data_IF_870580656114
#
_entry.id   IF_870580656114
#
_cell.length_a   1.000
_cell.length_b   1.000
_cell.length_c   1.000
_cell.angle_alpha   90.00
_cell.angle_beta   90.00
_cell.angle_gamma   90.00
#
_symmetry.space_group_name_H-M   'P 1'
#
loop_
_entity.id
_entity.type
_entity.pdbx_description
1 polymer ?
#
# COMPACT_ATOMS: atom_id res chain seq x y z
N UNK A 1 -0.67 4.16 -31.10
CA UNK A 1 -1.42 4.13 -29.90
C UNK A 1 -0.08 4.24 -29.23
N UNK A 2 -0.03 4.97 -27.82
CA UNK A 2 1.11 5.18 -26.85
C UNK A 2 1.34 3.64 -26.16
N UNK A 3 0.24 2.64 -26.41
CA UNK A 3 0.67 1.23 -25.51
C UNK A 3 1.93 0.75 -26.56
N UNK A 4 1.54 0.97 -28.17
CA UNK A 4 2.16 0.42 -29.23
C UNK A 4 3.81 0.60 -29.04
N UNK A 5 4.00 1.48 -28.87
CA UNK A 5 5.50 1.64 -28.57
C UNK A 5 5.99 1.37 -27.05
N UNK A 6 5.23 1.19 -26.12
CA UNK A 6 5.51 0.64 -25.00
C UNK A 6 7.00 -0.02 -24.46
N UNK A 7 7.62 0.24 -23.74
CA UNK A 7 8.89 -0.91 -23.49
C UNK A 7 8.30 -2.17 -23.30
N UNK A 8 7.19 -2.69 -22.24
CA UNK A 8 6.65 -4.13 -21.80
C UNK A 8 5.81 -4.38 -23.15
N UNK A 9 6.75 -6.12 -23.39
CA UNK A 9 5.45 -6.47 -23.92
C UNK A 9 3.92 -7.26 -23.80
N UNK A 10 4.10 -7.16 -22.61
CA UNK A 10 2.37 -7.14 -21.58
C UNK A 10 1.73 -5.79 -22.19
N UNK A 11 2.27 -4.83 -22.34
CA UNK A 11 1.39 -3.46 -22.60
C UNK A 11 1.11 -3.42 -24.27
N UNK A 12 2.29 -3.52 -24.90
CA UNK A 12 1.70 -3.75 -26.14
C UNK A 12 0.46 -5.02 -27.09
N UNK A 13 0.25 -5.70 -25.82
CA UNK A 13 -0.44 -6.97 -26.73
C UNK A 13 -1.48 -6.77 -25.69
N UNK A 14 -1.76 -5.83 -24.90
CA UNK A 14 -2.88 -5.72 -23.77
C UNK A 14 -4.46 -5.24 -24.98
N UNK A 15 -5.37 -5.97 -23.71
CA UNK A 15 -6.55 -6.14 -24.70
C UNK A 15 -7.25 -4.65 -24.22
N UNK A 16 -7.51 -3.02 -25.22
CA UNK A 16 -8.19 -2.46 -24.57
C UNK A 16 -9.67 -2.82 -25.18
N UNK A 17 -10.40 -2.28 -23.93
CA UNK A 17 -11.87 -2.58 -23.96
C UNK A 17 -12.64 -0.95 -23.40
N UNK A 18 -13.78 -0.91 -24.04
CA UNK A 18 -13.76 0.47 -23.82
C UNK A 18 -15.46 0.43 -23.07
N UNK A 19 -15.80 0.71 -22.10
CA UNK A 19 -16.80 0.89 -21.29
C UNK A 19 -17.32 1.97 -20.19
N UNK A 20 -18.29 1.93 -19.70
CA UNK A 20 -18.57 3.02 -18.68
C UNK A 20 -17.88 2.40 -17.24
N UNK A 21 -17.21 3.02 -16.67
CA UNK A 21 -16.74 2.82 -16.18
C UNK A 21 -18.30 3.28 -14.42
N UNK A 22 -18.34 2.05 -13.37
CA UNK A 22 -19.59 1.75 -12.74
C UNK A 22 -20.71 0.78 -12.89
N UNK A 23 -20.74 0.74 -14.24
CA UNK A 23 -22.20 -0.05 -15.06
C UNK A 23 -21.87 -1.42 -15.91
N UNK A 24 -20.71 -1.87 -15.56
CA UNK A 24 -20.46 -3.26 -16.62
C UNK A 24 -19.70 -3.88 -15.81
N UNK A 25 -19.35 -5.23 -16.49
CA UNK A 25 -18.41 -6.38 -15.56
C UNK A 25 -17.64 -6.83 -16.48
N UNK A 26 -16.29 -6.72 -15.67
CA UNK A 26 -14.97 -7.05 -16.15
C UNK A 26 -14.55 -8.47 -16.24
N UNK A 27 -14.19 -9.02 -17.19
CA UNK A 27 -13.16 -10.68 -17.52
C UNK A 27 -12.94 -11.12 -16.45
N UNK A 28 -13.03 -12.62 -15.68
CA UNK A 28 -12.19 -12.24 -14.32
C UNK A 28 -10.77 -13.07 -14.70
N UNK A 29 -10.05 -11.97 -14.25
CA UNK A 29 -8.50 -12.27 -13.22
C UNK A 29 -8.12 -12.51 -12.07
N UNK A 30 -7.25 -12.93 -11.78
CA UNK A 30 -5.91 -13.50 -10.86
C UNK A 30 -5.55 -12.36 -10.09
N UNK A 31 -5.71 -11.31 -10.75
CA UNK A 31 -5.15 -9.82 -10.42
C UNK A 31 -5.78 -8.74 -10.90
N UNK A 32 -6.65 -8.07 -10.41
CA UNK A 32 -7.62 -6.73 -10.50
C UNK A 32 -7.02 -5.42 -9.67
N UNK A 33 -6.38 -4.50 -10.72
CA UNK A 33 -5.99 -3.50 -10.34
C UNK A 33 -6.97 -1.71 -10.56
N UNK A 34 -6.99 -1.20 -9.57
CA UNK A 34 -7.74 -0.14 -9.42
C UNK A 34 -7.08 1.28 -8.86
N UNK A 35 -6.40 1.87 -10.03
CA UNK A 35 -5.03 2.80 -9.89
C UNK A 35 -5.70 4.15 -10.75
N UNK A 36 -5.50 5.08 -9.30
CA UNK A 36 -5.70 6.77 -10.07
C UNK A 36 -6.81 6.90 -10.46
N UNK A 37 -8.24 6.29 -10.58
CA UNK A 37 -9.45 6.48 -10.75
C UNK A 37 -10.33 6.58 -9.74
N UNK A 38 -10.41 6.53 -8.63
CA UNK A 38 -11.45 6.60 -8.10
C UNK A 38 -11.66 7.83 -7.53
N UNK A 39 -10.47 8.65 -7.49
CA UNK A 39 -10.72 9.73 -7.46
C UNK A 39 -11.11 10.97 -8.39
N UNK A 40 -11.83 10.17 -9.64
CA UNK A 40 -12.63 10.64 -11.20
C UNK A 40 -13.85 10.54 -10.79
N UNK A 41 -14.35 9.31 -9.88
CA UNK A 41 -15.92 8.81 -9.79
C UNK A 41 -16.61 10.03 -8.82
N UNK A 42 -17.78 9.76 -9.09
CA UNK A 42 -18.90 9.86 -7.87
C UNK A 42 -18.87 8.90 -7.00
N UNK A 43 -18.83 9.03 -5.35
CA UNK A 43 -19.27 8.04 -4.52
C UNK A 43 -19.92 6.58 -4.73
N UNK A 44 -21.13 6.63 -5.45
CA UNK A 44 -21.71 5.49 -6.37
C UNK A 44 -21.01 4.50 -6.95
N UNK A 45 -20.26 5.26 -7.87
CA UNK A 45 -19.34 4.56 -9.02
C UNK A 45 -17.94 4.40 -8.22
N UNK A 46 -17.10 5.05 -7.50
CA UNK A 46 -16.17 4.21 -6.56
C UNK A 46 -16.84 2.46 -6.04
N UNK A 47 -17.70 2.72 -5.53
CA UNK A 47 -18.33 1.81 -4.65
C UNK A 47 -18.19 0.54 -5.86
N UNK A 48 -19.35 1.15 -6.96
CA UNK A 48 -19.29 0.16 -8.13
C UNK A 48 -18.12 -0.32 -8.65
N UNK A 49 -17.18 0.03 -8.79
CA UNK A 49 -15.80 -0.41 -9.61
C UNK A 49 -14.76 -1.13 -8.53
N UNK A 50 -15.57 -1.38 -7.19
CA UNK A 50 -14.55 -2.16 -6.33
C UNK A 50 -15.32 -3.27 -6.37
N UNK A 51 -16.75 -3.94 -6.49
CA UNK A 51 -17.75 -4.35 -6.99
C UNK A 51 -17.20 -5.26 -7.85
N UNK A 52 -16.76 -4.70 -9.13
CA UNK A 52 -16.90 -4.95 -10.79
C UNK A 52 -15.53 -5.37 -10.17
N UNK A 53 -14.25 -5.02 -9.13
CA UNK A 53 -13.46 -5.73 -9.13
C UNK A 53 -13.04 -7.22 -8.14
N UNK A 54 -13.98 -7.06 -7.61
CA UNK A 54 -14.42 -7.94 -6.78
C UNK A 54 -15.02 -9.31 -7.23
N UNK A 55 -16.16 -9.17 -8.00
CA UNK A 55 -16.99 -10.16 -8.93
C UNK A 55 -15.78 -10.66 -10.09
N UNK A 56 -14.87 -9.80 -10.71
CA UNK A 56 -13.61 -10.14 -11.54
C UNK A 56 -13.30 -11.20 -10.89
N UNK A 57 -12.33 -10.88 -9.65
CA UNK A 57 -11.63 -12.17 -9.05
C UNK A 57 -12.43 -13.45 -8.74
N UNK A 58 -13.56 -14.05 -9.03
CA UNK A 58 -14.68 -14.72 -8.73
C UNK A 58 -14.81 -15.73 -7.56
N UNK A 59 -13.97 -16.97 -7.04
CA UNK A 59 -13.96 -17.63 -6.10
C UNK A 59 -12.20 -17.76 -6.19
N UNK A 60 -11.53 -17.37 -6.72
CA UNK A 60 -10.29 -18.15 -6.66
C UNK A 60 -9.50 -17.79 -5.38
N UNK A 61 -9.02 -18.63 -4.87
CA UNK A 61 -8.22 -18.13 -3.65
C UNK A 61 -7.27 -17.65 -3.67
N UNK A 62 -6.17 -17.93 -4.67
CA UNK A 62 -5.44 -17.25 -5.19
C UNK A 62 -5.33 -15.37 -5.80
N UNK A 63 -6.70 -15.21 -6.21
CA UNK A 63 -6.97 -13.88 -6.55
C UNK A 63 -6.99 -12.25 -5.59
N UNK A 64 -6.23 -11.79 -6.14
CA UNK A 64 -6.03 -9.97 -5.66
C UNK A 64 -6.52 -8.81 -5.73
N UNK A 65 -6.82 -8.25 -5.45
CA UNK A 65 -7.55 -6.59 -5.70
C UNK A 65 -6.38 -6.20 -5.11
N UNK A 66 -5.74 -4.74 -5.75
CA UNK A 66 -4.87 -3.56 -5.62
C UNK A 66 -5.81 -2.29 -6.12
N UNK A 67 -5.68 -1.96 -5.07
CA UNK A 67 -6.57 -0.33 -5.32
C UNK A 67 -5.11 0.84 -5.26
N UNK A 68 -4.99 1.72 -5.48
CA UNK A 68 -4.18 2.34 -5.57
C UNK A 68 -4.70 3.82 -5.97
N UNK A 69 -4.18 5.23 -4.89
CA UNK A 69 -4.66 6.48 -5.32
C UNK A 69 -3.56 7.26 -4.60
N UNK A 70 -3.90 8.51 -5.35
CA UNK A 70 -2.70 9.11 -4.83
C UNK A 70 -2.66 9.73 -3.15
N UNK A 71 -1.31 10.15 -2.65
CA UNK A 71 -1.14 10.09 -1.74
C UNK A 71 -1.55 11.66 -0.60
N UNK A 72 -2.74 11.36 -0.88
CA UNK A 72 -3.15 12.99 -0.26
C UNK A 72 -4.17 12.10 1.02
N UNK A 73 -4.67 13.00 1.83
CA UNK A 73 -5.88 12.76 2.53
C UNK A 73 -7.01 12.65 2.04
N UNK A 74 -7.40 12.99 0.49
CA UNK A 74 -8.27 12.31 0.39
C UNK A 74 -8.21 10.93 -0.77
N UNK A 75 -7.14 11.14 -0.87
CA UNK A 75 -7.14 9.61 -2.09
C UNK A 75 -6.66 8.62 -1.18
N UNK A 76 -6.23 8.71 0.13
CA UNK A 76 -5.91 7.92 1.47
C UNK A 76 -7.46 7.24 1.75
N UNK A 77 -8.09 8.23 2.04
CA UNK A 77 -9.85 8.15 2.43
C UNK A 77 -10.77 7.49 1.66
N UNK A 78 -10.78 7.70 -0.10
CA UNK A 78 -11.28 6.49 -0.95
C UNK A 78 -10.30 5.05 -0.48
N UNK A 79 -9.09 4.96 -0.51
CA UNK A 79 -8.51 3.67 -0.24
C UNK A 79 -9.12 2.67 0.84
N UNK A 80 -9.13 3.56 2.27
CA UNK A 80 -9.70 2.98 3.21
C UNK A 80 -11.45 2.64 2.99
N UNK A 81 -11.96 3.65 1.97
CA UNK A 81 -13.46 2.94 1.75
C UNK A 81 -13.42 1.79 0.72
N UNK A 82 -12.19 1.38 0.08
CA UNK A 82 -12.03 0.20 -0.55
C UNK A 82 -12.36 -0.65 -0.12
N UNK A 83 -10.77 -1.05 1.41
CA UNK A 83 -10.91 -1.42 2.01
C UNK A 83 -11.49 -1.96 3.03
N UNK A 84 -12.49 -1.64 3.34
CA UNK A 84 -13.23 -1.44 4.54
C UNK A 84 -14.77 -2.59 3.39
N UNK A 85 -14.82 -1.95 2.51
CA UNK A 85 -15.70 -2.83 1.40
C UNK A 85 -14.79 -4.17 1.22
N UNK A 86 -13.91 -4.52 0.98
CA UNK A 86 -13.66 -5.28 0.68
C UNK A 86 -13.62 -6.50 1.73
N UNK A 87 -12.87 -5.38 3.16
CA UNK A 87 -13.21 -6.71 3.56
C UNK A 87 -14.83 -7.27 4.17
N UNK A 88 -15.46 -5.97 4.25
CA UNK A 88 -17.31 -6.56 4.45
C UNK A 88 -17.37 -7.36 2.87
N UNK A 89 -16.60 -7.72 2.26
CA UNK A 89 -16.69 -9.05 1.29
C UNK A 89 -15.97 -10.05 1.58
N UNK A 90 -16.00 -10.07 3.03
CA UNK A 90 -15.26 -11.46 3.23
C UNK A 90 -13.69 -11.52 2.67
N UNK A 91 -12.89 -10.45 2.28
CA UNK A 91 -11.35 -10.41 1.46
C UNK A 91 -10.68 -10.10 3.12
N UNK A 92 -9.32 -10.76 2.99
CA UNK A 92 -8.68 -10.38 3.97
C UNK A 92 -7.29 -9.09 3.17
N UNK A 93 -7.25 -8.20 4.54
CA UNK A 93 -5.90 -7.47 3.58
C UNK A 93 -4.45 -8.25 3.47
N UNK A 94 -3.65 -8.11 2.64
CA UNK A 94 -2.63 -8.74 2.29
C UNK A 94 -1.64 -7.67 2.71
N UNK A 95 -1.62 -6.65 2.01
CA UNK A 95 -0.91 -5.50 2.78
C UNK A 95 -1.82 -3.85 2.24
N UNK A 96 -1.58 -3.02 2.63
CA UNK A 96 0.21 -2.55 3.74
C UNK A 96 -0.78 -3.14 4.99
N UNK A 97 -1.84 -2.67 5.54
CA UNK A 97 -2.03 -3.05 6.77
C UNK A 97 -1.56 -4.01 7.58
N UNK A 98 -1.27 -4.63 8.81
CA UNK A 98 -0.99 -5.97 9.34
C UNK A 98 -1.83 -6.49 10.13
N UNK A 99 -3.27 -5.76 9.71
CA UNK A 99 -4.32 -6.26 10.34
C UNK A 99 -5.71 -5.91 9.70
N UNK A 100 -7.00 -6.47 10.06
CA UNK A 100 -8.39 -6.10 9.30
C UNK A 100 -9.10 -5.67 9.86
N UNK A 101 -8.84 -5.35 11.16
CA UNK A 101 -9.35 -4.39 11.91
C UNK A 101 -9.58 -2.76 11.38
N UNK A 102 -9.74 -2.19 12.65
CA UNK A 102 -10.09 -0.69 12.13
C UNK A 102 -9.03 0.01 11.66
N UNK A 103 -8.76 1.10 10.31
CA UNK A 103 -7.62 1.56 10.27
C UNK A 103 -7.82 2.81 11.50
N UNK A 104 -6.37 2.99 12.78
CA UNK A 104 -6.01 3.51 13.45
C UNK A 104 -5.84 4.75 13.69
N UNK A 105 -5.69 5.29 12.60
CA UNK A 105 -5.36 6.74 12.25
C UNK A 105 -6.70 7.06 12.13
N UNK A 106 -7.00 8.59 13.43
CA UNK A 106 -8.00 9.50 13.10
C UNK A 106 -8.25 10.17 12.06
N UNK A 107 -9.49 9.72 11.17
CA UNK A 107 -9.48 10.61 9.92
C UNK A 107 -9.64 12.24 10.50
N UNK A 108 -8.85 12.93 9.10
CA UNK A 108 -8.84 14.86 9.67
C UNK A 108 -7.56 14.84 10.36
N UNK A 109 -7.13 14.17 11.39
CA UNK A 109 -5.49 14.02 12.02
C UNK A 109 -4.12 13.63 11.09
N UNK A 110 -4.04 12.77 10.21
CA UNK A 110 -2.89 11.91 9.41
C UNK A 110 -3.83 11.12 8.60
N UNK A 111 -3.14 11.25 7.44
CA UNK A 111 -3.16 9.65 6.32
C UNK A 111 -2.25 8.81 6.37
N UNK A 112 -2.40 7.69 6.01
CA UNK A 112 -1.11 6.67 5.42
C UNK A 112 -0.87 6.44 3.94
N UNK A 113 0.04 6.64 3.56
CA UNK A 113 1.23 6.88 2.61
C UNK A 113 1.90 6.20 2.44
N UNK A 114 2.71 6.20 0.84
CA UNK A 114 3.77 5.72 0.92
C UNK A 114 4.63 7.08 0.16
N UNK A 115 5.61 6.89 -0.29
CA UNK A 115 6.48 7.75 -1.56
C UNK A 115 7.70 6.65 -2.30
N UNK A 116 7.43 6.68 -3.69
CA UNK A 116 7.97 5.98 -4.94
C UNK A 116 8.55 7.36 -6.08
N UNK A 117 9.76 7.14 -5.80
CA UNK A 117 10.56 8.03 -6.91
C UNK A 117 10.41 7.45 -8.27
N UNK A 118 10.11 8.23 -8.82
CA UNK A 118 9.20 8.17 -10.25
C UNK A 118 10.36 9.13 -11.04
N UNK A 119 10.95 8.98 -12.71
CA UNK A 119 12.11 9.94 -12.97
C UNK A 119 11.20 10.62 -14.12
N UNK A 120 11.53 11.79 -14.15
CA UNK A 120 10.68 12.90 -14.73
C UNK A 120 11.36 13.15 -15.72
N UNK A 121 10.75 13.13 -17.09
CA UNK A 121 10.74 13.41 -18.48
C UNK A 121 11.84 14.53 -18.87
N UNK A 122 12.81 14.67 -19.91
CA UNK A 122 13.39 16.18 -19.97
C UNK A 122 12.37 17.01 -20.62
N UNK A 123 11.33 16.56 -21.01
CA UNK A 123 10.23 17.45 -21.29
C UNK A 123 9.38 17.83 -20.19
N UNK A 124 9.23 16.86 -19.61
CA UNK A 124 8.25 17.67 -18.42
C UNK A 124 9.30 18.30 -17.04
N UNK A 125 10.28 18.05 -17.00
CA UNK A 125 11.60 18.71 -16.39
C UNK A 125 10.86 20.84 -17.17
N UNK A 126 10.92 20.35 -18.73
CA UNK A 126 11.37 21.78 -19.17
C UNK A 126 9.36 22.56 -19.01
N UNK A 127 8.20 21.90 -19.03
CA UNK A 127 7.02 22.08 -18.64
C UNK A 127 6.73 23.02 -17.37
N UNK A 128 7.40 21.93 -16.43
CA UNK A 128 7.25 22.14 -15.06
C UNK A 128 7.72 22.70 -14.40
N UNK A 129 8.81 23.02 -15.05
CA UNK A 129 9.97 23.69 -14.31
C UNK A 129 10.71 23.00 -13.00
N UNK A 130 10.64 22.01 -13.13
CA UNK A 130 11.55 21.11 -12.38
C UNK A 130 13.09 20.85 -12.72
N UNK A 131 13.84 21.31 -11.75
CA UNK A 131 15.31 20.99 -11.65
C UNK A 131 16.11 19.98 -11.19
N UNK A 132 14.92 18.33 -10.71
CA UNK A 132 15.46 17.57 -10.37
C UNK A 132 15.42 16.35 -11.56
N UNK A 133 16.05 15.64 -11.86
CA UNK A 133 15.11 14.57 -12.80
C UNK A 133 14.31 13.26 -11.95
N UNK A 134 14.03 13.25 -11.24
CA UNK A 134 12.88 12.79 -10.47
C UNK A 134 12.19 13.45 -9.82
N UNK A 135 10.37 12.61 -9.42
CA UNK A 135 9.43 13.08 -8.06
C UNK A 135 9.42 12.22 -7.36
N UNK A 136 9.29 12.09 -5.92
CA UNK A 136 8.88 11.65 -4.86
C UNK A 136 7.50 11.75 -4.90
N UNK A 137 6.65 10.88 -5.87
CA UNK A 137 5.37 11.03 -5.75
C UNK A 137 4.72 9.84 -4.83
N UNK A 138 3.61 10.83 -3.66
CA UNK A 138 2.96 9.82 -3.26
C UNK A 138 2.03 9.30 -3.06
N UNK A 139 1.96 8.07 -2.68
CA UNK A 139 0.55 7.24 -2.89
C UNK A 139 -0.29 6.25 -2.03
N UNK A 140 -1.62 6.01 -1.69
CA UNK A 140 -2.02 5.36 -1.33
C UNK A 140 -2.27 3.92 -1.44
N UNK A 141 -2.70 2.72 -1.04
CA UNK A 141 -2.85 1.53 -1.31
C UNK A 141 -3.76 0.67 -0.12
N UNK A 142 -4.15 -0.59 -1.14
CA UNK A 142 -4.59 -1.61 -0.64
C UNK A 142 -4.47 -3.00 -1.28
N UNK A 143 -3.81 -3.76 -0.95
CA UNK A 143 -4.36 -5.26 -1.59
C UNK A 143 -4.54 -6.12 -0.51
N UNK A 144 -5.96 -6.61 -1.08
CA UNK A 144 -6.75 -7.48 -0.43
C UNK A 144 -6.76 -9.41 -1.42
N UNK A 145 -6.72 -9.92 -0.66
CA UNK A 145 -7.06 -11.32 -0.86
C UNK A 145 -8.28 -12.20 -0.49
N UNK A 146 -8.81 -13.45 -0.78
CA UNK A 146 -9.74 -14.45 -0.38
C UNK A 146 -8.94 -15.51 0.37
N UNK A 147 -7.54 -15.59 0.57
CA UNK A 147 -7.11 -16.61 0.98
C UNK A 147 -6.20 -15.44 2.49
N UNK A 148 -6.14 -15.62 3.54
CA UNK A 148 -5.77 -14.94 4.74
C UNK A 148 -3.88 -15.14 4.49
N UNK A 149 -3.50 -13.87 4.24
CA UNK A 149 -2.07 -14.24 4.13
C UNK A 149 -0.91 -14.02 5.53
N UNK A 150 0.08 -14.74 5.42
CA UNK A 150 0.47 -14.22 6.31
C UNK A 150 0.89 -12.85 6.93
N UNK A 151 0.82 -12.42 8.07
CA UNK A 151 0.98 -11.44 8.46
C UNK A 151 2.14 -11.04 9.16
N UNK A 152 2.33 -9.43 8.55
CA UNK A 152 3.94 -9.20 9.51
C UNK A 152 3.47 -8.81 10.82
N UNK A 153 4.48 -9.28 12.21
CA UNK A 153 3.79 -8.82 13.44
C UNK A 153 3.74 -7.10 13.66
N UNK A 154 4.44 -6.17 13.37
CA UNK A 154 3.90 -4.49 12.97
C UNK A 154 4.53 -4.24 11.51
N UNK A 155 4.23 -2.75 11.11
CA UNK A 155 4.18 -2.36 10.22
C UNK A 155 4.99 -0.89 10.88
N UNK A 156 6.29 -0.54 9.89
CA UNK A 156 6.61 1.16 9.48
C UNK A 156 5.56 1.73 9.19
N UNK A 157 5.38 2.57 9.77
CA UNK A 157 4.19 4.02 8.78
C UNK A 157 4.74 5.40 7.88
N UNK A 158 6.07 5.27 8.70
CA UNK A 158 6.82 6.27 8.04
C UNK A 158 7.97 6.35 8.23
N UNK A 159 8.90 7.21 7.81
CA UNK A 159 10.39 6.76 7.10
C UNK A 159 11.34 7.08 8.63
N UNK A 160 11.88 5.71 9.09
CA UNK A 160 12.57 6.11 10.61
C UNK A 160 13.59 7.24 10.75
N UNK A 161 13.07 7.92 11.81
CA UNK A 161 13.96 9.20 12.02
C UNK A 161 15.07 9.30 12.89
N UNK A 162 15.85 9.02 11.83
CA UNK A 162 17.59 8.50 12.39
C UNK A 162 17.78 10.22 13.11
N UNK A 163 18.63 9.80 14.51
CA UNK A 163 18.68 10.81 15.47
C UNK A 163 20.44 9.88 16.06
N UNK A 164 21.04 11.29 16.83
CA UNK A 164 22.23 10.71 17.32
C UNK A 164 22.32 9.41 18.39
N UNK A 165 22.49 8.29 17.95
CA UNK A 165 22.26 7.20 18.95
C UNK A 165 21.29 6.30 19.39
N UNK A 166 20.30 7.24 18.30
CA UNK A 166 18.52 6.29 18.34
C UNK A 166 18.22 6.68 17.11
N UNK A 167 17.08 5.44 17.00
CA UNK A 167 15.78 5.86 15.68
C UNK A 167 14.78 5.43 16.66
N UNK A 168 14.02 6.39 15.41
CA UNK A 168 12.32 6.87 16.42
C UNK A 168 11.55 6.14 14.89
N UNK A 169 10.60 5.17 15.39
CA UNK A 169 9.86 4.50 14.20
C UNK A 169 8.34 4.45 14.87
N UNK A 170 7.58 5.47 13.62
CA UNK A 170 6.35 5.39 13.89
C UNK A 170 5.29 3.80 13.49
N UNK A 171 4.67 3.36 14.22
CA UNK A 171 4.50 1.68 14.05
C UNK A 171 2.91 1.80 14.11
N UNK A 172 2.76 1.00 13.24
CA UNK A 172 1.03 0.35 13.11
C UNK A 172 1.15 -1.35 12.87
N UNK A 173 0.06 -1.17 14.57
CA UNK A 173 -0.11 -2.43 15.27
C UNK A 173 -1.00 -3.17 14.70
N UNK A 174 -0.60 -4.95 14.60
CA UNK A 174 -2.26 -5.40 14.28
C UNK A 174 -3.16 -5.73 15.46
N UNK A 175 -2.79 -5.37 16.73
CA UNK A 175 -4.03 -4.86 17.53
C UNK A 175 -4.94 -3.73 17.23
N UNK A 176 -4.69 -3.25 16.03
CA UNK A 176 -5.20 -1.42 15.41
C UNK A 176 -4.96 -0.56 16.51
N UNK A 177 -3.49 -0.40 17.12
CA UNK A 177 -3.13 0.82 17.63
C UNK A 177 -1.77 1.35 16.86
N UNK A 178 -1.47 2.37 17.13
CA UNK A 178 -0.56 3.31 16.89
C UNK A 178 0.54 3.49 18.25
N UNK A 179 1.95 2.73 17.38
CA UNK A 179 3.02 2.97 18.64
C UNK A 179 4.21 3.80 18.07
N UNK A 180 4.87 4.85 18.79
CA UNK A 180 6.29 5.06 18.94
C UNK A 180 7.44 3.89 19.57
N UNK A 181 8.50 3.93 18.47
CA UNK A 181 9.23 2.81 19.46
C UNK A 181 10.61 3.77 19.22
N UNK A 182 11.41 3.92 20.06
CA UNK A 182 12.97 4.54 20.24
C UNK A 182 13.95 3.09 20.21
N UNK A 183 14.93 3.33 18.99
CA UNK A 183 16.01 1.90 18.84
C UNK A 183 16.99 2.80 19.25
N UNK A 184 17.77 2.37 20.29
CA UNK A 184 19.16 3.16 20.93
C UNK A 184 19.84 2.22 20.25
N UNK A 185 21.37 2.77 19.75
CA UNK A 185 22.79 2.31 20.27
C UNK A 185 23.28 1.53 20.95
N UNK A 186 22.66 1.04 22.43
CA UNK A 186 23.03 0.11 22.93
C UNK A 186 22.39 -1.62 23.14
N UNK A 187 21.18 -1.22 21.54
CA UNK A 187 20.33 -2.31 21.23
C UNK A 187 20.94 -3.14 19.82
N UNK A 188 22.43 -2.83 19.60
CA UNK A 188 23.08 -3.50 19.02
C UNK A 188 22.58 -4.21 17.22
N UNK A 189 22.62 -5.09 17.21
CA UNK A 189 21.99 -5.33 15.39
C UNK A 189 20.39 -4.32 15.50
N UNK A 190 19.72 -4.51 16.59
CA UNK A 190 18.16 -3.88 16.12
C UNK A 190 18.61 -2.72 15.75
N UNK A 191 19.57 -2.00 16.39
CA UNK A 191 19.94 -0.22 16.11
C UNK A 191 20.24 -0.27 14.66
N UNK A 192 21.31 -1.31 14.11
CA UNK A 192 21.66 -1.24 12.53
C UNK A 192 20.58 -1.68 11.86
N UNK A 193 19.71 -2.40 12.04
CA UNK A 193 18.45 -3.11 11.37
C UNK A 193 17.54 -1.76 11.43
N UNK A 194 17.66 -0.69 12.74
CA UNK A 194 16.21 0.13 12.54
C UNK A 194 16.80 1.68 11.53
N UNK A 195 18.28 1.18 11.41
CA UNK A 195 18.92 2.53 10.27
C UNK A 195 18.59 2.33 9.35
N UNK A 196 18.39 0.86 8.76
CA UNK A 196 18.78 0.36 7.33
C UNK A 196 17.42 0.26 6.85
N UNK A 197 16.14 0.04 8.06
CA UNK A 197 14.84 -0.42 7.23
C UNK A 197 14.08 0.96 6.83
N UNK A 198 13.22 0.63 5.63
CA UNK A 198 12.42 1.24 4.84
C UNK A 198 11.07 1.57 5.24
N UNK A 199 10.39 2.78 4.76
CA UNK A 199 8.91 3.06 5.09
C UNK A 199 8.15 1.90 4.52
N UNK A 200 7.54 1.47 5.09
CA UNK A 200 5.95 0.08 4.61
C UNK A 200 6.65 -1.20 4.97
N UNK A 201 8.00 -1.31 5.79
CA UNK A 201 8.75 -2.74 6.07
C UNK A 201 8.18 -3.14 7.25
N UNK A 202 8.18 -4.42 7.53
CA UNK A 202 7.69 -5.40 8.65
C UNK A 202 9.20 -4.53 9.52
N UNK A 203 8.16 -4.54 11.03
CA UNK A 203 9.54 -4.70 12.66
C UNK A 203 8.71 -5.46 13.74
N UNK A 204 9.96 -6.04 14.39
CA UNK A 204 11.17 -6.09 13.67
C UNK A 204 11.30 -7.03 12.76
N UNK A 205 12.92 -6.35 12.06
CA UNK A 205 13.13 -8.01 10.85
C UNK A 205 12.54 -8.95 11.77
N UNK A 206 12.53 -10.52 10.69
CA UNK A 206 12.32 -11.74 11.37
C UNK A 206 13.41 -12.09 11.40
N UNK A 207 14.90 -11.72 11.38
CA UNK A 207 16.21 -12.34 12.39
C UNK A 207 16.25 -11.99 13.98
N UNK A 208 15.38 -10.35 13.80
CA UNK A 208 15.59 -10.19 15.21
C UNK A 208 14.08 -10.58 16.04
N UNK A 209 12.88 -10.97 15.59
CA UNK A 209 12.17 -11.54 16.22
C UNK A 209 12.50 -12.60 16.55
N UNK A 210 13.26 -14.02 15.66
CA UNK A 210 13.43 -15.29 16.68
C UNK A 210 14.46 -14.98 17.59
N UNK A 211 15.46 -14.31 17.85
CA UNK A 211 16.28 -13.91 19.18
C UNK A 211 15.36 -13.48 19.99
N UNK A 212 14.34 -12.80 19.90
CA UNK A 212 13.73 -12.08 21.04
C UNK A 212 12.85 -12.90 21.71
N UNK A 213 12.27 -13.79 21.06
CA UNK A 213 11.55 -15.38 21.43
C UNK A 213 11.95 -15.87 22.11
N UNK A 214 12.98 -16.66 21.81
CA UNK A 214 13.79 -17.84 21.65
C UNK A 214 14.28 -17.64 23.46
N UNK A 215 14.13 -16.20 24.90
CA UNK A 215 14.20 -16.35 25.77
C UNK A 215 13.55 -16.92 27.15
N UNK A 216 12.63 -17.72 26.45
CA UNK A 216 11.69 -18.35 27.83
C UNK A 216 11.51 -19.70 27.38
N UNK A 217 12.48 -20.49 28.08
CA UNK A 217 11.97 -22.18 28.39
C UNK A 217 13.07 -22.54 28.71
N UNK A 218 13.13 -22.19 30.56
CA UNK A 218 13.37 -23.06 31.52
C UNK A 218 12.43 -23.48 32.71
#
# INVERSE_FOLDING_TARGET
ELAAAAPWPAVRGARWTQGRIGTGTAPTAPLVTVSYVLGELTEADRAAVVDTALAATGDDPGAAIVVTEPGTPEGYARVLAARDRLLAAGLHVAAPCPHDGRCPIEPGRDWCHFSARVARSSLHRQVKGGSLPYEDEKFAYVAATRAAPERVPTRILRRPQIRKGQVLLDLCEPDETLRRATVTKRQGSLYRAARDIDWGDAWPPAEEAEEAGGGTED
#
